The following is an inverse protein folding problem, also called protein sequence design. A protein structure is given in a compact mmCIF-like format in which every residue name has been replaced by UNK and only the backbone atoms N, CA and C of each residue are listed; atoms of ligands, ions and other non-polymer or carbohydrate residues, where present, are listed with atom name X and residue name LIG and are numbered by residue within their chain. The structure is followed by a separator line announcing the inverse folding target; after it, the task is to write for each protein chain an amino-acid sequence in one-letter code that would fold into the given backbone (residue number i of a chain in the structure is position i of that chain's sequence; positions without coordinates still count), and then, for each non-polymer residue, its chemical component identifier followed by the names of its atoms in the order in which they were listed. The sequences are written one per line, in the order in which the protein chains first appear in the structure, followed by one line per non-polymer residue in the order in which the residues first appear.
data_IF_401059924103
#
_entry.id   IF_401059924103
#
_cell.length_a   1.000
_cell.length_b   1.000
_cell.length_c   1.000
_cell.angle_alpha   90.00
_cell.angle_beta   90.00
_cell.angle_gamma   90.00
#
_symmetry.space_group_name_H-M   'P 1'
#
loop_
_entity.id
_entity.type
_entity.pdbx_description
1 polymer ?
#
# COMPACT_ATOMS: atom_id res chain seq x y z
N UNK A 1 -0.67 -24.73 -15.75
CA UNK A 1 -1.12 -23.41 -15.38
C UNK A 1 -0.29 -22.92 -14.14
N UNK A 2 0.78 -22.14 -15.33
CA UNK A 2 1.81 -21.47 -14.25
C UNK A 2 1.34 -20.07 -13.49
N UNK A 3 1.25 -20.79 -11.80
CA UNK A 3 1.39 -19.13 -11.32
C UNK A 3 2.29 -18.43 -11.08
N UNK A 4 3.06 -17.56 -12.47
CA UNK A 4 3.96 -16.93 -11.91
C UNK A 4 3.52 -15.76 -11.02
N UNK A 5 4.99 -15.63 -9.83
CA UNK A 5 4.19 -14.73 -9.00
C UNK A 5 4.18 -13.47 -9.84
N UNK A 6 3.05 -12.81 -9.26
CA UNK A 6 2.74 -11.40 -10.35
C UNK A 6 3.13 -10.53 -9.17
N UNK A 7 4.59 -9.80 -9.69
CA UNK A 7 5.76 -8.82 -9.42
C UNK A 7 4.73 -7.82 -9.54
N UNK A 8 4.36 -7.12 -8.81
CA UNK A 8 3.44 -5.87 -8.29
C UNK A 8 4.10 -4.93 -8.76
N UNK A 9 4.81 -4.51 -9.47
CA UNK A 9 5.05 -2.76 -9.99
C UNK A 9 4.44 -1.71 -9.65
N UNK A 10 4.40 -1.12 -8.77
CA UNK A 10 3.35 0.09 -8.57
C UNK A 10 4.37 1.58 -9.15
N UNK A 11 4.35 1.88 -10.18
CA UNK A 11 4.86 3.14 -10.90
C UNK A 11 4.50 4.74 -10.33
N UNK A 12 5.17 5.06 -9.51
CA UNK A 12 4.85 6.27 -8.87
C UNK A 12 5.64 6.88 -9.72
N UNK A 13 5.22 7.70 -10.81
CA UNK A 13 5.48 8.63 -12.24
C UNK A 13 5.45 10.46 -11.33
N UNK A 14 5.92 10.51 -9.85
CA UNK A 14 6.14 11.76 -9.69
C UNK A 14 7.08 12.83 -10.52
N UNK A 15 5.51 13.13 -11.24
CA UNK A 15 6.52 14.81 -12.18
C UNK A 15 5.97 15.47 -11.57
N UNK A 16 6.57 16.29 -11.33
CA UNK A 16 6.37 17.77 -10.76
C UNK A 16 5.86 18.77 -12.28
N UNK A 17 4.67 19.07 -12.04
CA UNK A 17 3.60 19.53 -13.09
C UNK A 17 4.55 20.32 -13.83
N UNK A 18 4.99 20.43 -15.08
CA UNK A 18 5.56 21.23 -15.72
C UNK A 18 4.02 20.71 -17.34
N UNK A 19 3.57 21.49 -17.06
CA UNK A 19 2.24 22.19 -18.16
C UNK A 19 2.44 20.62 -19.41
N UNK A 20 1.16 19.67 -19.37
CA UNK A 20 0.71 18.91 -19.92
C UNK A 20 0.50 18.03 -19.56
N UNK A 21 -0.99 17.55 -19.20
CA UNK A 21 -1.81 16.64 -19.04
C UNK A 21 -1.70 15.62 -20.26
N UNK A 22 -1.99 14.27 -19.59
CA UNK A 22 -1.92 13.30 -20.47
C UNK A 22 -3.15 12.69 -20.92
N UNK A 23 -4.88 13.38 -20.34
CA UNK A 23 -5.30 12.60 -20.39
C UNK A 23 -6.74 13.75 -21.03
N UNK A 24 -6.87 13.73 -22.33
CA UNK A 24 -8.38 14.02 -22.93
C UNK A 24 -8.99 13.25 -23.68
N UNK A 25 -10.04 12.00 -22.77
CA UNK A 25 -10.92 12.17 -23.91
C UNK A 25 -11.54 10.45 -23.13
N UNK A 26 -12.33 10.69 -22.17
CA UNK A 26 -13.69 9.59 -22.44
C UNK A 26 -14.57 10.38 -21.21
N UNK A 27 -15.64 10.82 -22.01
CA UNK A 27 -17.02 11.42 -21.51
C UNK A 27 -17.62 10.51 -20.80
N UNK A 28 -18.42 10.32 -19.63
CA UNK A 28 -19.36 9.55 -19.08
C UNK A 28 -20.55 10.03 -18.78
N UNK A 29 -21.91 10.40 -19.22
CA UNK A 29 -22.92 10.56 -18.78
C UNK A 29 -23.62 10.35 -17.16
N UNK A 30 -23.52 11.05 -16.31
CA UNK A 30 -24.57 11.62 -15.27
C UNK A 30 -25.61 11.17 -14.74
N UNK A 31 -26.18 10.17 -14.54
CA UNK A 31 -27.97 10.26 -14.11
C UNK A 31 -28.05 10.55 -12.94
N UNK A 32 -28.95 11.67 -12.45
CA UNK A 32 -29.61 12.12 -11.40
C UNK A 32 -30.72 11.23 -11.40
N UNK A 33 -30.88 10.98 -9.92
CA UNK A 33 -32.05 10.99 -9.71
C UNK A 33 -32.65 11.71 -8.70
N UNK A 34 -33.79 12.43 -9.19
CA UNK A 34 -34.48 13.08 -7.97
C UNK A 34 -35.18 12.42 -6.63
N UNK A 35 -35.00 12.72 -5.90
CA UNK A 35 -35.57 12.41 -4.55
C UNK A 35 -36.88 13.30 -4.05
N UNK A 36 -37.74 12.47 -3.71
CA UNK A 36 -39.49 13.71 -3.35
C UNK A 36 -39.07 14.46 -2.14
N UNK A 37 -39.71 16.07 -2.22
CA UNK A 37 -39.82 16.06 -1.03
C UNK A 37 -40.59 15.90 -0.09
N UNK A 38 -40.85 16.19 1.10
CA UNK A 38 -41.36 15.73 2.27
C UNK A 38 -42.53 17.25 2.67
N UNK A 39 -44.01 16.83 3.00
CA UNK A 39 -44.79 17.73 3.39
C UNK A 39 -44.73 18.32 4.79
N UNK A 40 -45.12 19.67 5.06
CA UNK A 40 -45.04 20.16 6.42
C UNK A 40 -45.71 19.43 7.70
N UNK A 41 -45.33 18.92 8.40
CA UNK A 41 -45.84 18.76 9.87
C UNK A 41 -45.82 19.82 10.80
N UNK A 42 -46.49 20.77 11.05
CA UNK A 42 -46.53 22.33 11.83
C UNK A 42 -46.64 21.15 13.65
N UNK A 43 -45.85 21.33 14.30
CA UNK A 43 -46.12 21.28 16.23
C UNK A 43 -45.51 22.16 16.28
N UNK A 44 -46.21 23.15 17.75
CA UNK A 44 -45.47 24.07 18.42
C UNK A 44 -44.30 23.95 18.98
N UNK A 45 -43.36 24.56 19.17
CA UNK A 45 -42.26 24.25 19.51
C UNK A 45 -41.83 24.85 20.96
N UNK A 46 -42.04 24.07 21.72
CA UNK A 46 -41.75 25.12 23.47
C UNK A 46 -40.30 24.97 23.34
N UNK A 47 -39.46 26.40 23.10
CA UNK A 47 -37.90 26.66 22.82
C UNK A 47 -37.41 26.39 24.45
N UNK A 48 -37.24 25.43 25.07
CA UNK A 48 -36.42 25.48 25.71
C UNK A 48 -34.98 25.71 24.89
N UNK A 49 -33.95 26.85 25.28
CA UNK A 49 -32.56 27.05 25.29
C UNK A 49 -31.55 26.18 25.37
N UNK A 50 -31.72 25.03 24.66
CA UNK A 50 -30.24 23.91 25.04
C UNK A 50 -29.29 24.88 24.26
N UNK A 51 -28.36 24.84 25.01
CA UNK A 51 -27.01 25.22 24.59
C UNK A 51 -26.47 24.20 23.51
N UNK A 52 -26.64 24.72 22.47
CA UNK A 52 -25.85 23.78 21.28
C UNK A 52 -24.84 23.09 21.62
N UNK A 53 -24.10 21.80 22.38
CA UNK A 53 -22.87 20.96 22.49
C UNK A 53 -21.91 21.75 21.41
N UNK A 54 -20.43 22.20 21.04
CA UNK A 54 -19.98 22.59 19.63
C UNK A 54 -19.59 21.26 19.37
N UNK A 55 -19.89 21.51 17.96
CA UNK A 55 -20.47 20.94 16.86
C UNK A 55 -18.71 19.89 16.70
N UNK A 56 -18.68 18.76 16.48
CA UNK A 56 -17.32 17.84 16.29
C UNK A 56 -16.78 18.55 14.78
N UNK A 57 -15.13 18.69 14.84
CA UNK A 57 -14.64 18.95 14.04
C UNK A 57 -15.10 18.44 12.80
N UNK A 58 -14.99 18.42 11.41
CA UNK A 58 -14.87 17.50 10.34
C UNK A 58 -13.78 17.53 9.90
N UNK A 59 -14.17 15.67 9.47
CA UNK A 59 -13.15 15.19 9.58
C UNK A 59 -11.96 15.87 8.28
N UNK A 60 -10.55 15.29 8.15
CA UNK A 60 -10.08 16.19 6.95
C UNK A 60 -10.24 15.74 5.61
N UNK A 61 -10.05 16.53 4.85
CA UNK A 61 -10.72 16.82 3.26
C UNK A 61 -10.12 15.41 2.68
N UNK A 62 -8.95 15.34 2.93
CA UNK A 62 -7.88 14.13 2.45
C UNK A 62 -8.50 13.10 2.89
N UNK A 63 -9.33 12.72 3.91
CA UNK A 63 -10.13 11.42 4.09
C UNK A 63 -11.57 11.77 3.02
N UNK A 64 -11.75 12.31 2.27
CA UNK A 64 -12.72 12.20 1.57
C UNK A 64 -12.93 11.43 0.52
N UNK A 65 -14.05 10.53 0.48
CA UNK A 65 -13.49 9.65 -0.92
C UNK A 65 -12.91 8.31 -1.02
N UNK A 66 -12.38 8.03 0.51
CA UNK A 66 -11.92 6.51 1.14
C UNK A 66 -13.13 6.07 1.43
N UNK A 67 -13.36 4.98 0.85
CA UNK A 67 -14.45 4.09 0.69
C UNK A 67 -14.35 3.12 1.81
N UNK A 68 -15.18 2.37 3.01
CA UNK A 68 -15.16 1.23 3.32
C UNK A 68 -14.32 -0.08 2.50
N UNK A 69 -13.43 -0.63 3.00
CA UNK A 69 -12.59 -1.63 2.61
C UNK A 69 -13.44 -2.67 2.25
N UNK A 70 -13.06 -3.57 0.89
CA UNK A 70 -13.61 -5.06 0.89
C UNK A 70 -13.48 -5.84 1.73
N UNK A 71 -12.53 -5.74 2.63
CA UNK A 71 -11.85 -6.87 3.74
C UNK A 71 -12.82 -6.80 4.28
N UNK A 72 -13.70 -5.54 5.38
CA UNK A 72 -14.55 -5.32 5.93
C UNK A 72 -15.49 -6.42 5.25
N UNK A 73 -16.38 -6.16 4.50
CA UNK A 73 -17.27 -6.87 4.11
C UNK A 73 -16.51 -8.36 3.85
N UNK A 74 -15.95 -8.89 3.27
CA UNK A 74 -15.95 -10.13 3.12
C UNK A 74 -15.05 -11.10 4.63
N UNK A 75 -14.55 -10.36 5.40
CA UNK A 75 -14.53 -11.06 6.89
C UNK A 75 -15.88 -11.07 7.49
N UNK A 76 -16.95 -9.94 7.75
CA UNK A 76 -18.05 -10.16 7.97
C UNK A 76 -19.10 -11.71 7.54
N UNK A 77 -19.21 -11.83 6.07
CA UNK A 77 -19.86 -12.30 5.40
C UNK A 77 -18.81 -14.17 5.97
N UNK A 78 -17.61 -14.54 5.78
CA UNK A 78 -16.51 -15.09 6.28
C UNK A 78 -17.09 -15.35 8.03
N UNK A 79 -17.54 -14.82 8.60
CA UNK A 79 -18.04 -15.18 10.10
C UNK A 79 -18.91 -15.90 10.04
N UNK A 80 -20.05 -14.98 9.29
CA UNK A 80 -21.17 -15.31 9.23
C UNK A 80 -21.64 -17.10 8.83
N UNK A 81 -21.44 -17.11 7.58
CA UNK A 81 -21.19 -18.52 6.50
C UNK A 81 -20.07 -19.36 7.24
N UNK A 82 -19.28 -19.51 7.64
CA UNK A 82 -17.88 -20.35 8.24
C UNK A 82 -17.74 -20.87 7.28
N UNK A 83 -17.38 -20.84 5.53
CA UNK A 83 -16.67 -21.37 5.02
C UNK A 83 -15.47 -21.75 5.26
N UNK A 84 -15.28 -23.21 4.19
CA UNK A 84 -13.56 -23.32 3.81
C UNK A 84 -13.16 -22.07 3.06
N UNK A 85 -12.11 -21.13 3.80
CA UNK A 85 -11.24 -20.35 3.31
C UNK A 85 -10.77 -20.01 2.68
N UNK A 86 -10.34 -20.25 1.96
CA UNK A 86 -9.32 -19.50 0.91
C UNK A 86 -8.85 -18.56 -0.01
N UNK A 87 -9.36 -17.25 0.26
CA UNK A 87 -9.64 -15.97 0.22
C UNK A 87 -8.68 -15.50 1.20
N UNK A 88 -8.53 -15.44 2.18
CA UNK A 88 -7.13 -14.85 3.05
C UNK A 88 -5.66 -15.54 2.57
N UNK A 89 -4.80 -14.19 2.58
CA UNK A 89 -3.79 -14.30 2.34
C UNK A 89 -2.76 -14.15 3.00
N UNK A 90 -3.07 -15.38 4.58
CA UNK A 90 -2.41 -15.94 5.33
C UNK A 90 -2.17 -17.37 5.81
N UNK A 91 -0.92 -17.73 6.14
CA UNK A 91 -1.02 -19.14 6.66
C UNK A 91 -1.84 -19.15 7.48
N UNK A 92 -2.31 -20.71 8.03
CA UNK A 92 -3.33 -21.23 8.85
C UNK A 92 -2.06 -22.09 9.65
N UNK A 93 -1.23 -22.39 9.28
CA UNK A 93 0.09 -23.08 10.13
C UNK A 93 1.05 -22.16 10.40
N UNK A 94 1.80 -22.72 11.39
CA UNK A 94 2.47 -22.63 12.43
C UNK A 94 4.33 -21.55 11.51
N UNK A 95 4.37 -20.77 11.96
CA UNK A 95 5.40 -20.46 11.19
C UNK A 95 7.00 -21.00 11.80
N UNK A 96 7.97 -20.90 10.87
CA UNK A 96 8.85 -21.78 11.67
C UNK A 96 9.58 -21.87 12.39
N UNK A 97 10.06 -23.16 13.31
CA UNK A 97 10.41 -23.26 15.01
C UNK A 97 11.51 -22.19 15.04
N UNK A 98 12.55 -21.73 14.13
CA UNK A 98 13.40 -20.79 14.54
C UNK A 98 13.26 -19.75 14.36
N UNK A 99 12.20 -18.98 13.99
CA UNK A 99 11.50 -17.50 14.03
C UNK A 99 10.59 -17.01 15.68
N UNK A 100 9.89 -18.09 15.77
CA UNK A 100 8.78 -18.49 16.82
C UNK A 100 9.94 -18.58 18.14
N UNK A 101 10.75 -19.43 18.22
CA UNK A 101 12.19 -19.51 19.34
C UNK A 101 12.75 -17.93 19.74
N UNK A 102 13.09 -17.35 18.48
CA UNK A 102 13.55 -16.19 18.45
C UNK A 102 12.96 -14.91 18.77
N UNK A 103 12.02 -14.93 18.64
CA UNK A 103 10.65 -13.90 19.24
C UNK A 103 10.43 -14.46 20.53
N UNK A 104 10.55 -15.64 21.39
CA UNK A 104 10.12 -15.65 22.60
C UNK A 104 11.53 -15.52 23.52
N UNK A 105 12.81 -15.66 22.88
CA UNK A 105 13.83 -15.85 23.43
C UNK A 105 14.48 -13.59 23.35
N UNK A 106 13.53 -12.99 22.40
CA UNK A 106 13.71 -11.76 22.72
C UNK A 106 12.87 -11.08 23.35
N UNK A 107 11.12 -11.52 23.79
CA UNK A 107 10.61 -10.85 24.66
C UNK A 107 10.64 -11.42 26.07
N UNK A 108 11.85 -12.45 26.44
CA UNK A 108 12.38 -13.15 27.48
C UNK A 108 13.50 -13.00 28.15
N UNK A 109 14.18 -12.05 27.51
CA UNK A 109 15.59 -12.15 27.72
C UNK A 109 16.26 -11.34 29.18
N UNK A 110 16.27 -12.13 29.97
CA UNK A 110 17.03 -11.84 31.38
C UNK A 110 18.10 -11.21 30.83
N UNK A 111 19.06 -11.49 30.04
CA UNK A 111 20.58 -11.09 29.97
C UNK A 111 20.54 -9.48 28.84
N UNK A 112 19.55 -9.41 28.27
CA UNK A 112 19.13 -8.26 27.87
C UNK A 112 17.68 -6.91 27.95
N UNK A 113 17.77 -6.81 29.28
CA UNK A 113 16.32 -6.67 29.56
C UNK A 113 15.73 -5.06 28.64
N UNK A 114 16.84 -4.68 28.08
CA UNK A 114 16.75 -3.05 27.19
C UNK A 114 16.10 -3.22 25.68
N UNK A 115 15.58 -5.15 25.45
CA UNK A 115 15.15 -4.93 24.43
C UNK A 115 13.42 -4.96 24.39
N UNK A 116 13.01 -4.77 25.56
CA UNK A 116 11.80 -4.24 25.88
C UNK A 116 11.73 -2.47 26.05
N UNK A 117 12.76 -2.28 25.95
CA UNK A 117 12.81 -0.58 25.60
C UNK A 117 13.02 0.04 23.93
N UNK A 118 12.95 1.34 23.66
CA UNK A 118 12.73 1.91 22.22
C UNK A 118 14.39 1.68 21.89
N UNK A 119 14.01 1.12 20.42
CA UNK A 119 15.34 0.83 19.71
C UNK A 119 15.26 2.21 18.71
N UNK A 120 16.20 2.17 17.67
CA UNK A 120 16.86 3.36 16.82
C UNK A 120 15.33 3.55 16.08
N UNK A 121 14.41 4.97 15.85
CA UNK A 121 13.36 4.47 15.30
C UNK A 121 13.28 4.18 13.61
N UNK A 122 14.41 4.67 12.89
CA UNK A 122 14.70 3.98 11.71
C UNK A 122 14.61 2.00 11.49
N UNK A 123 14.89 1.73 12.21
CA UNK A 123 15.22 0.15 12.83
C UNK A 123 16.16 -0.41 13.65
N UNK A 124 15.99 -1.23 14.20
CA UNK A 124 17.06 -1.70 15.21
C UNK A 124 18.09 -2.00 14.72
N UNK A 125 19.46 -1.77 14.94
CA UNK A 125 20.48 -1.76 14.48
C UNK A 125 20.87 -2.90 13.99
N UNK A 126 20.80 -4.42 14.82
CA UNK A 126 21.13 -6.04 14.53
C UNK A 126 20.02 -6.11 13.21
N UNK A 127 18.93 -5.96 13.07
CA UNK A 127 17.89 -5.76 12.18
C UNK A 127 18.44 -5.13 10.60
N UNK A 128 18.49 -3.81 10.80
CA UNK A 128 19.17 -3.06 9.71
C UNK A 128 20.57 -3.85 8.90
N UNK A 129 21.18 -4.16 9.68
CA UNK A 129 22.71 -4.47 9.53
C UNK A 129 22.35 -6.20 8.94
N UNK A 130 21.28 -6.64 8.86
CA UNK A 130 20.85 -8.29 8.43
C UNK A 130 20.65 -7.93 7.38
N UNK A 131 19.05 -7.39 7.31
CA UNK A 131 18.55 -6.84 6.03
C UNK A 131 19.94 -6.30 4.90
N UNK A 132 20.81 -5.21 5.08
CA UNK A 132 21.76 -4.83 4.26
C UNK A 132 22.66 -5.79 3.81
N UNK A 133 22.94 -7.16 4.67
CA UNK A 133 24.00 -7.88 4.37
C UNK A 133 23.28 -9.01 2.84
N UNK A 134 22.04 -9.04 3.21
CA UNK A 134 21.33 -10.20 2.80
C UNK A 134 20.84 -9.22 1.31
N UNK A 135 20.21 -8.18 1.09
CA UNK A 135 19.89 -7.34 0.07
C UNK A 135 21.07 -7.11 -0.63
N UNK A 136 22.11 -7.30 -0.52
CA UNK A 136 23.68 -6.10 -0.87
C UNK A 136 23.97 -7.68 -1.90
N UNK A 137 23.69 -8.61 -1.45
CA UNK A 137 23.84 -9.95 -2.31
C UNK A 137 22.96 -10.02 -3.73
N UNK A 138 21.66 -9.52 -2.47
CA UNK A 138 21.07 -9.92 -4.04
C UNK A 138 20.44 -8.90 -4.78
N UNK A 139 20.96 -7.32 -4.79
CA UNK A 139 21.06 -6.55 -5.41
C UNK A 139 22.45 -6.38 -6.37
N UNK A 140 23.70 -7.06 -5.99
CA UNK A 140 24.68 -6.99 -6.81
C UNK A 140 25.63 -5.75 -5.98
N UNK A 141 25.00 -4.52 -5.44
CA UNK A 141 25.87 -4.22 -4.64
C UNK A 141 25.55 -3.52 -3.35
N UNK A 142 26.61 -2.79 -2.49
CA UNK A 142 26.58 -2.33 -0.97
C UNK A 142 25.54 -1.53 -0.87
N UNK A 143 24.69 -1.70 0.18
CA UNK A 143 23.90 -1.19 0.84
C UNK A 143 24.08 -0.81 2.13
N UNK A 144 23.93 0.92 2.10
CA UNK A 144 24.18 1.44 3.87
C UNK A 144 23.06 1.00 4.33
N UNK A 145 23.23 0.29 5.67
CA UNK A 145 22.10 0.07 6.06
C UNK A 145 21.44 1.10 7.18
N UNK A 146 22.53 2.59 7.36
CA UNK A 146 21.84 3.34 8.03
C UNK A 146 21.07 4.63 7.11
N UNK A 147 21.53 4.71 6.34
CA UNK A 147 21.21 5.86 5.09
C UNK A 147 19.82 5.20 4.08
N UNK A 148 20.13 3.60 3.85
CA UNK A 148 19.20 3.36 2.66
C UNK A 148 18.31 1.94 2.98
N UNK A 149 18.04 1.47 4.41
CA UNK A 149 17.35 0.74 5.01
C UNK A 149 16.66 1.30 6.01
N UNK A 150 15.64 1.25 5.51
CA UNK A 150 14.02 2.30 6.83
C UNK A 150 13.00 0.87 7.27
N UNK A 151 13.31 0.01 8.58
CA UNK A 151 12.10 -0.79 8.89
C UNK A 151 10.74 0.56 9.42
N UNK A 152 9.49 -0.79 8.76
CA UNK A 152 8.28 -0.11 9.10
C UNK A 152 7.22 -1.29 9.43
N UNK A 153 6.11 -0.75 9.97
CA UNK A 153 5.41 -1.86 10.33
C UNK A 153 4.58 -2.33 8.99
N UNK A 154 5.26 -3.51 8.40
CA UNK A 154 4.96 -4.23 7.61
C UNK A 154 5.12 -3.52 6.23
N UNK A 155 4.76 -3.67 4.85
CA UNK A 155 4.75 -3.70 3.71
C UNK A 155 3.86 -2.07 3.44
N UNK A 156 2.57 -2.61 4.07
CA UNK A 156 1.56 -1.67 4.03
C UNK A 156 1.81 -0.16 4.62
N UNK A 157 2.86 0.25 5.66
CA UNK A 157 3.32 1.33 6.31
C UNK A 157 4.41 1.98 5.19
N UNK A 158 5.36 0.78 4.43
CA UNK A 158 6.37 1.16 4.03
C UNK A 158 5.43 1.79 2.81
N UNK A 159 4.59 1.23 1.89
CA UNK A 159 4.25 1.64 0.83
C UNK A 159 3.24 3.00 1.53
N UNK A 160 2.65 3.07 2.60
CA UNK A 160 1.79 4.07 3.08
C UNK A 160 3.18 5.64 2.96
N UNK A 161 4.67 5.11 3.90
CA UNK A 161 5.24 6.08 4.02
C UNK A 161 6.01 6.69 2.72
N UNK A 162 6.16 5.64 1.41
CA UNK A 162 6.95 5.96 0.82
C UNK A 162 6.18 6.74 -0.46
N UNK A 163 4.70 6.69 -0.41
CA UNK A 163 3.59 7.51 -1.18
C UNK A 163 3.44 8.61 -0.44
N UNK A 164 3.34 8.90 0.67
CA UNK A 164 3.10 10.35 1.59
C UNK A 164 4.11 11.36 1.29
N UNK A 165 5.51 10.28 1.74
CA UNK A 165 6.97 11.54 1.78
C UNK A 165 7.35 11.22 -0.20
N UNK A 166 6.69 11.08 -1.13
CA UNK A 166 6.73 10.88 -2.78
C UNK A 166 5.87 11.96 -3.57
N UNK A 167 4.57 11.63 -3.26
CA UNK A 167 3.24 12.12 -3.62
C UNK A 167 2.76 13.53 -2.92
N UNK A 168 2.99 14.36 -4.47
CA UNK A 168 1.90 15.88 -3.61
C UNK A 168 0.93 16.03 -4.77
N UNK A 169 0.25 17.14 -4.19
CA UNK A 169 -1.47 17.27 -4.64
C UNK A 169 -0.92 17.78 -6.28
N UNK A 170 -1.41 16.76 -6.95
CA UNK A 170 -2.04 16.79 -8.41
C UNK A 170 -0.87 15.72 -9.22
N UNK A 171 0.24 15.35 -8.83
CA UNK A 171 1.05 14.55 -9.35
C UNK A 171 0.12 13.14 -9.81
N UNK A 172 0.78 12.31 -11.06
CA UNK A 172 0.35 11.54 -11.63
C UNK A 172 0.88 10.41 -10.76
N UNK A 173 0.03 9.13 -10.74
CA UNK A 173 0.58 7.72 -10.10
C UNK A 173 -0.29 6.88 -11.09
N UNK A 174 1.08 5.88 -11.27
CA UNK A 174 0.82 4.39 -12.76
C UNK A 174 0.67 3.46 -11.23
N UNK A 175 -0.32 2.85 -11.94
CA UNK A 175 -0.89 1.44 -11.13
C UNK A 175 -1.11 0.78 -12.38
N UNK A 176 -0.37 -0.37 -11.93
CA UNK A 176 -1.01 -1.32 -12.64
C UNK A 176 -1.45 -2.43 -12.32
N UNK A 177 -2.80 -2.70 -13.48
CA UNK A 177 -3.92 -3.44 -13.27
C UNK A 177 -3.93 -4.90 -13.28
N UNK A 178 -4.32 -6.19 -12.57
CA UNK A 178 -4.44 -5.61 -10.92
C UNK A 178 -3.32 -5.48 -9.86
N UNK A 179 -4.01 -4.47 -9.45
CA UNK A 179 -3.04 -3.81 -8.28
C UNK A 179 -3.79 -4.17 -6.43
N UNK A 180 -2.53 -4.76 -5.60
CA UNK A 180 -3.08 -4.66 -4.50
C UNK A 180 -3.66 -3.69 -4.03
N UNK A 181 -4.98 -3.44 -3.17
CA UNK A 181 -6.12 -3.03 -2.94
C UNK A 181 -5.69 -0.98 -2.60
N UNK A 182 -4.60 -1.05 -1.83
CA UNK A 182 -4.39 0.02 -0.90
C UNK A 182 -3.46 1.13 -1.22
N UNK A 183 -2.88 0.81 -2.79
CA UNK A 183 -2.14 1.76 -3.62
C UNK A 183 -3.30 2.78 -4.01
N UNK A 184 -4.16 2.87 -4.60
CA UNK A 184 -5.08 3.77 -4.44
C UNK A 184 -5.86 4.62 -3.47
N UNK A 185 -6.04 4.20 -2.50
CA UNK A 185 -6.86 5.14 -1.27
C UNK A 185 -4.85 5.69 -1.01
N UNK A 186 -4.23 5.29 -0.71
CA UNK A 186 -2.85 5.76 -0.30
C UNK A 186 -2.76 7.04 -1.22
N UNK A 187 -2.91 7.01 -2.29
CA UNK A 187 -2.35 7.90 -3.67
C UNK A 187 -3.28 8.63 -3.39
N UNK A 188 -4.76 8.89 -3.39
CA UNK A 188 -5.71 9.75 -3.14
C UNK A 188 -5.56 10.85 -2.13
N UNK A 189 -4.56 9.77 -0.44
CA UNK A 189 -4.70 10.49 0.55
C UNK A 189 -3.78 11.56 0.61
N UNK A 190 -2.90 11.20 -0.19
CA UNK A 190 -1.65 11.88 -0.51
C UNK A 190 -2.15 13.64 -1.54
N UNK A 191 -3.14 13.36 -2.56
CA UNK A 191 -3.49 14.33 -2.90
C UNK A 191 -3.55 14.03 -4.60
N UNK A 192 -2.58 12.91 -4.94
CA UNK A 192 -2.15 12.40 -6.03
C UNK A 192 -3.31 12.03 -7.10
N UNK A 193 -3.15 11.76 -8.41
CA UNK A 193 -3.68 11.01 -9.37
C UNK A 193 -3.82 9.50 -9.70
N UNK A 194 -4.60 8.65 -9.74
CA UNK A 194 -3.75 7.48 -9.80
C UNK A 194 -4.56 7.58 -11.31
N UNK A 195 -3.42 6.67 -12.04
CA UNK A 195 -3.80 6.32 -13.58
C UNK A 195 -3.14 5.06 -14.14
N UNK A 196 -4.33 4.05 -14.37
CA UNK A 196 -4.20 2.80 -14.71
C UNK A 196 -3.41 2.41 -15.69
N UNK A 197 -3.08 1.42 -15.38
CA UNK A 197 -2.77 0.76 -17.10
C UNK A 197 -2.75 -0.84 -17.00
N UNK A 198 -3.29 -1.98 -17.43
CA UNK A 198 -3.74 -2.66 -17.09
C UNK A 198 -2.48 -3.89 -17.86
N UNK A 199 -2.33 -4.53 -16.79
CA UNK A 199 -1.95 -5.88 -17.50
C UNK A 199 -2.16 -6.94 -18.24
N UNK A 200 -0.90 -7.17 -19.26
CA UNK A 200 -1.72 -8.07 -20.21
C UNK A 200 -0.79 -9.56 -19.93
N UNK A 201 -1.84 -10.61 -20.04
CA UNK A 201 -1.37 -11.66 -19.51
C UNK A 201 -0.09 -12.19 -19.90
N UNK A 202 1.30 -11.84 -20.85
CA UNK A 202 2.06 -12.48 -20.96
C UNK A 202 2.99 -11.59 -20.31
N UNK A 203 4.21 -11.46 -19.25
CA UNK A 203 5.32 -11.17 -18.84
C UNK A 203 6.42 -11.67 -18.70
N UNK A 204 7.38 -10.33 -19.21
CA UNK A 204 9.02 -11.02 -19.73
C UNK A 204 9.81 -9.95 -19.47
N UNK A 205 10.78 -10.63 -19.19
CA UNK A 205 12.16 -9.49 -18.70
C UNK A 205 12.15 -8.29 -19.01
N UNK A 206 11.83 -8.08 -20.76
CA UNK A 206 12.23 -7.32 -21.30
C UNK A 206 11.05 -6.29 -20.92
N UNK A 207 9.62 -6.73 -20.24
CA UNK A 207 8.82 -5.40 -19.84
C UNK A 207 9.26 -4.72 -18.78
N UNK A 208 10.16 -5.34 -17.79
CA UNK A 208 10.53 -4.75 -16.21
C UNK A 208 11.45 -3.68 -17.03
N UNK A 209 12.06 -3.81 -18.10
CA UNK A 209 13.48 -2.95 -18.54
C UNK A 209 12.70 -1.81 -19.01
N UNK A 210 11.52 -1.92 -19.70
CA UNK A 210 10.87 -1.05 -20.51
C UNK A 210 10.39 -0.08 -19.78
N UNK A 211 9.95 -0.71 -18.85
CA UNK A 211 9.25 0.17 -17.64
C UNK A 211 10.44 1.11 -16.51
N UNK A 212 11.81 0.67 -16.91
CA UNK A 212 13.22 1.07 -16.02
C UNK A 212 13.49 2.56 -17.15
N UNK A 213 13.32 2.04 -18.59
CA UNK A 213 13.52 2.86 -19.34
C UNK A 213 12.90 4.01 -19.53
N UNK A 214 11.25 3.52 -19.49
CA UNK A 214 10.40 5.01 -18.89
C UNK A 214 10.15 6.10 -17.83
N UNK A 215 10.94 5.12 -16.79
CA UNK A 215 11.48 5.81 -15.42
C UNK A 215 12.50 6.85 -15.79
N UNK A 216 13.64 6.69 -16.25
CA UNK A 216 14.94 6.95 -16.84
C UNK A 216 14.54 8.23 -17.36
N UNK A 217 13.70 8.06 -18.83
CA UNK A 217 13.00 9.13 -19.66
C UNK A 217 12.13 10.01 -19.09
N UNK A 218 11.44 9.54 -18.13
CA UNK A 218 10.66 10.55 -17.61
C UNK A 218 10.95 11.04 -16.23
N UNK A 219 12.28 10.52 -15.86
CA UNK A 219 12.58 11.40 -14.04
C UNK A 219 11.65 11.08 -13.55
N UNK A 220 11.30 9.43 -13.00
CA UNK A 220 10.24 9.26 -12.72
C UNK A 220 11.11 8.06 -11.73
N UNK A 221 10.53 7.80 -10.63
CA UNK A 221 10.34 6.77 -9.39
C UNK A 221 9.65 5.33 -9.27
N UNK A 222 10.13 4.51 -9.35
CA UNK A 222 9.21 2.88 -9.10
C UNK A 222 9.14 2.42 -8.00
N UNK A 223 8.31 2.49 -7.26
CA UNK A 223 8.13 1.53 -6.29
C UNK A 223 8.11 0.39 -6.05
N UNK A 224 8.49 -0.70 -5.94
CA UNK A 224 8.90 -2.24 -6.01
C UNK A 224 8.50 -2.86 -4.97
N UNK A 225 6.73 -3.38 -5.02
CA UNK A 225 6.67 -3.86 -4.08
C UNK A 225 7.05 -5.32 -3.90
N UNK A 226 7.87 -5.91 -3.65
CA UNK A 226 8.70 -7.37 -3.61
C UNK A 226 8.36 -8.21 -2.09
N UNK A 227 7.14 -7.68 -1.70
CA UNK A 227 7.04 -8.78 -0.56
C UNK A 227 6.92 -10.38 -0.73
N UNK A 228 6.83 -10.92 -1.93
CA UNK A 228 6.32 -12.11 -2.32
C UNK A 228 7.74 -12.79 -3.27
N UNK A 229 9.08 -11.97 -2.91
CA UNK A 229 10.26 -12.01 -4.17
C UNK A 229 11.42 -13.88 -3.92
N UNK A 230 10.53 -14.16 -2.62
CA UNK A 230 11.19 -16.22 -2.42
C UNK A 230 10.10 -16.41 -2.47
N UNK A 231 8.92 -16.12 -2.96
CA UNK A 231 7.60 -17.31 -3.64
C UNK A 231 7.89 -17.55 -4.83
N UNK A 232 9.00 -18.03 -5.28
CA UNK A 232 8.59 -18.44 -6.74
C UNK A 232 8.49 -19.94 -7.14
N UNK A 233 8.23 -20.21 -8.27
CA UNK A 233 7.84 -22.17 -8.74
C UNK A 233 8.45 -22.02 -10.12
N UNK A 234 8.65 -23.27 -10.64
CA UNK A 234 8.77 -24.33 -11.73
C UNK A 234 10.25 -23.52 -12.47
N UNK A 235 10.84 -23.46 -11.46
CA UNK A 235 12.27 -22.51 -11.76
C UNK A 235 12.43 -21.14 -12.06
N UNK A 236 11.15 -20.55 -11.95
CA UNK A 236 11.44 -19.15 -12.31
C UNK A 236 12.18 -18.43 -11.78
N UNK A 237 13.23 -17.71 -11.77
CA UNK A 237 13.76 -16.58 -10.54
C UNK A 237 13.08 -15.02 -10.44
N UNK A 238 13.11 -14.73 -9.23
CA UNK A 238 12.62 -12.83 -9.11
C UNK A 238 13.41 -12.24 -9.69
N UNK A 239 12.81 -11.35 -10.96
CA UNK A 239 13.76 -10.56 -11.62
C UNK A 239 13.67 -9.27 -10.59
N UNK A 240 14.20 -7.95 -10.09
CA UNK A 240 14.07 -6.96 -10.22
C UNK A 240 14.69 -5.63 -11.41
N UNK A 241 13.81 -4.65 -11.21
CA UNK A 241 14.17 -3.84 -12.18
C UNK A 241 15.23 -2.99 -12.32
N UNK A 242 15.99 -3.27 -11.29
CA UNK A 242 17.46 -2.39 -10.74
C UNK A 242 18.55 -3.31 -11.44
N UNK A 243 18.19 -4.60 -11.65
CA UNK A 243 19.12 -5.53 -11.51
C UNK A 243 19.79 -5.72 -13.00
#
# INVERSE_FOLDING_TARGET
MTVLALQEVMLSAVRRATTGSLAKQSRVFQYQRQTPQPLPATVPQHAATMASSPALPSIAAKTHGIEKSVWVEFIQLALEVKPLNLGQGFPDFAAPDHVRKALSQAASSETNVLLNQYTRGFGHPRLINALSKIYSKVVGREINPMSEVLVTAGAYEALFSTIMGLVDPGDEVIIIEPFFDCYVPQVKLAGGTPVFVPLRPVYKKEELMMIADLCKKYNSVAIMDEVYEWMTYSGQEHVRMGD
#
